data_IF_541486210356
#
_entry.id   IF_541486210356
#
_cell.length_a   1.000
_cell.length_b   1.000
_cell.length_c   1.000
_cell.angle_alpha   90.00
_cell.angle_beta   90.00
_cell.angle_gamma   90.00
#
_symmetry.space_group_name_H-M   'P 1'
#
loop_
_entity.id
_entity.type
_entity.pdbx_description
1 polymer ?
#
# COMPACT_ATOMS: atom_id res chain seq x y z
N UNK A 1 22.02 1.59 25.60
CA UNK A 1 22.10 0.97 24.56
C UNK A 1 22.52 1.47 23.47
N UNK A 2 23.41 0.89 22.22
CA UNK A 2 23.55 2.19 21.20
C UNK A 2 21.81 2.29 20.40
N UNK A 3 21.54 3.58 19.67
CA UNK A 3 20.97 3.54 19.08
C UNK A 3 20.58 2.64 17.70
N UNK A 4 21.68 2.37 17.25
CA UNK A 4 21.30 0.93 16.51
C UNK A 4 20.96 -0.28 16.90
N UNK A 5 20.79 -0.47 18.33
CA UNK A 5 20.42 -2.05 18.82
C UNK A 5 18.60 -1.96 19.18
N UNK A 6 18.40 -0.27 19.39
CA UNK A 6 17.21 -0.24 19.47
C UNK A 6 16.25 -0.40 18.43
N UNK A 7 17.01 0.15 17.27
CA UNK A 7 16.19 0.36 15.83
C UNK A 7 15.93 -1.06 15.78
N UNK A 8 17.02 -1.57 15.46
CA UNK A 8 17.27 -2.94 15.16
C UNK A 8 16.09 -3.89 16.10
N UNK A 9 16.22 -3.56 17.30
CA UNK A 9 14.95 -4.68 18.29
C UNK A 9 13.28 -3.85 17.69
N UNK A 10 13.42 -2.67 17.58
CA UNK A 10 11.88 -2.23 17.12
C UNK A 10 11.37 -2.58 15.82
N UNK A 11 12.46 -3.01 14.81
CA UNK A 11 12.11 -3.33 13.63
C UNK A 11 11.81 -4.52 13.75
N UNK A 12 12.15 -5.32 14.33
CA UNK A 12 11.48 -6.92 14.34
C UNK A 12 10.27 -7.12 14.88
N UNK A 13 9.67 -5.86 15.13
CA UNK A 13 8.44 -5.75 16.28
C UNK A 13 7.26 -5.68 15.36
N UNK A 14 7.50 -5.71 13.81
CA UNK A 14 6.32 -5.17 13.20
C UNK A 14 5.58 -6.54 12.73
N UNK A 15 4.34 -6.50 12.64
CA UNK A 15 3.62 -7.20 12.65
C UNK A 15 3.42 -8.02 10.80
N UNK A 16 3.16 -8.83 10.59
CA UNK A 16 3.02 -9.93 9.29
C UNK A 16 1.81 -8.29 8.41
N UNK A 17 0.94 -8.15 9.12
CA UNK A 17 -0.32 -7.19 8.72
C UNK A 17 0.24 -5.79 8.67
N UNK A 18 1.07 -5.14 9.20
CA UNK A 18 2.13 -3.76 9.05
C UNK A 18 2.75 -4.14 7.87
N UNK A 19 3.80 -4.56 7.90
CA UNK A 19 4.49 -4.95 6.67
C UNK A 19 4.08 -4.92 5.45
N UNK A 20 2.62 -5.97 5.02
CA UNK A 20 1.88 -5.90 3.93
C UNK A 20 1.26 -4.71 3.53
N UNK A 21 0.95 -4.10 4.63
CA UNK A 21 0.39 -2.91 4.21
C UNK A 21 1.28 -1.74 3.91
N UNK A 22 2.22 -1.70 4.68
CA UNK A 22 3.43 -0.69 4.03
C UNK A 22 3.90 -1.02 3.02
N UNK A 23 4.41 -2.37 2.50
CA UNK A 23 4.69 -2.71 1.58
C UNK A 23 3.87 -2.05 0.17
N UNK A 24 2.40 -2.21 0.49
CA UNK A 24 1.50 -1.53 -0.37
C UNK A 24 1.62 -0.57 -0.95
N UNK A 25 1.60 0.40 0.47
CA UNK A 25 1.42 1.82 0.07
C UNK A 25 2.92 1.90 -0.77
N UNK A 26 3.88 1.89 -0.18
CA UNK A 26 5.28 1.84 -1.00
C UNK A 26 5.34 2.00 -2.21
N UNK A 27 4.73 0.85 -3.01
CA UNK A 27 4.46 0.51 -4.34
C UNK A 27 3.16 1.55 -4.70
N UNK A 28 2.27 2.22 -4.20
CA UNK A 28 1.34 3.03 -4.72
C UNK A 28 2.08 4.43 -4.90
N UNK A 29 2.69 4.55 -4.02
CA UNK A 29 3.19 6.18 -3.74
C UNK A 29 4.34 5.67 -5.52
N UNK A 30 5.28 4.76 -5.57
CA UNK A 30 5.88 4.35 -6.37
C UNK A 30 5.22 4.54 -8.01
N UNK A 31 3.93 3.81 -8.22
CA UNK A 31 3.31 4.43 -9.37
C UNK A 31 2.56 5.60 -9.63
N UNK A 32 2.39 6.52 -8.54
CA UNK A 32 1.89 7.59 -8.28
C UNK A 32 3.07 8.45 -9.02
N UNK A 33 3.90 8.45 -8.57
CA UNK A 33 5.18 9.07 -9.55
C UNK A 33 5.73 8.42 -10.83
N UNK A 34 5.14 7.39 -11.19
CA UNK A 34 6.08 6.98 -12.22
C UNK A 34 4.79 7.11 -13.25
N UNK A 35 3.37 7.94 -12.63
CA UNK A 35 2.29 7.88 -13.62
C UNK A 35 2.40 8.96 -14.64
N UNK A 36 3.73 9.47 -14.83
CA UNK A 36 4.11 11.12 -15.60
C UNK A 36 3.94 10.62 -16.81
N UNK A 37 4.45 9.44 -16.69
CA UNK A 37 4.49 8.62 -18.74
C UNK A 37 3.55 8.43 -19.76
N UNK A 38 2.25 8.32 -18.69
CA UNK A 38 1.34 8.45 -19.80
C UNK A 38 0.49 9.06 -20.41
N UNK A 39 -0.08 8.90 -22.05
CA UNK A 39 -0.38 10.12 -22.99
C UNK A 39 -1.87 10.52 -22.36
N UNK A 40 -2.79 10.08 -21.55
CA UNK A 40 -4.22 11.06 -21.52
C UNK A 40 -3.70 11.74 -20.57
N UNK A 41 -4.29 12.93 -20.46
CA UNK A 41 -4.42 13.71 -18.83
C UNK A 41 -5.40 13.35 -18.26
N UNK A 42 -6.34 12.91 -18.66
CA UNK A 42 -7.80 12.51 -18.35
C UNK A 42 -7.69 11.28 -17.20
N UNK A 43 -7.41 10.69 -17.40
CA UNK A 43 -7.27 9.43 -17.60
C UNK A 43 -5.97 9.15 -16.65
N UNK A 44 -4.85 9.76 -16.60
CA UNK A 44 -3.61 9.89 -15.39
C UNK A 44 -4.83 10.60 -14.12
N UNK A 45 -5.36 11.41 -14.43
CA UNK A 45 -6.07 12.42 -12.98
C UNK A 45 -7.32 11.37 -12.38
N UNK A 46 -7.72 10.22 -13.18
CA UNK A 46 -8.50 9.17 -12.33
C UNK A 46 -7.65 7.79 -11.56
N UNK A 47 -6.87 7.65 -12.32
CA UNK A 47 -5.98 6.16 -11.90
C UNK A 47 -4.90 6.96 -10.51
N UNK A 48 -4.73 8.46 -10.74
CA UNK A 48 -4.38 8.97 -9.47
C UNK A 48 -5.40 9.07 -8.05
N UNK A 49 -6.26 9.89 -8.25
CA UNK A 49 -7.68 9.58 -7.32
C UNK A 49 -8.14 8.00 -7.02
N UNK A 50 -7.36 7.06 -7.78
CA UNK A 50 -7.83 5.23 -7.92
C UNK A 50 -6.27 5.19 -6.32
N UNK A 51 -5.47 5.83 -6.81
CA UNK A 51 -4.30 5.22 -5.93
C UNK A 51 -4.75 5.86 -4.59
N UNK A 52 -4.86 7.07 -4.49
CA UNK A 52 -5.19 8.24 -3.77
C UNK A 52 -5.78 7.61 -2.75
N UNK A 53 -7.00 7.08 -2.97
CA UNK A 53 -7.93 6.37 -2.44
C UNK A 53 -7.54 5.10 -1.79
N UNK A 54 -6.58 4.19 -2.61
CA UNK A 54 -6.22 2.97 -2.27
C UNK A 54 -5.16 3.25 -0.83
N UNK A 55 -4.12 4.34 -1.24
CA UNK A 55 -3.22 4.78 -0.06
C UNK A 55 -4.03 5.35 1.67
N UNK A 56 -4.92 5.86 1.44
CA UNK A 56 -6.26 6.03 2.33
C UNK A 56 -6.82 4.64 3.24
N UNK A 57 -7.26 4.05 1.96
CA UNK A 57 -8.08 2.77 2.77
C UNK A 57 -6.78 2.15 3.64
N UNK A 58 -5.12 2.02 3.07
CA UNK A 58 -4.49 1.31 3.72
C UNK A 58 -3.65 1.93 4.66
N UNK A 59 -3.98 3.46 4.73
CA UNK A 59 -3.35 4.20 5.67
C UNK A 59 -4.61 3.92 7.07
N UNK A 60 -5.96 3.94 6.35
CA UNK A 60 -6.26 3.45 7.54
C UNK A 60 -6.30 2.00 7.83
N UNK A 61 -6.11 0.92 7.29
CA UNK A 61 -6.16 -0.72 7.53
C UNK A 61 -5.17 -0.42 8.45
N UNK A 62 -3.92 0.08 8.00
CA UNK A 62 -2.75 -0.36 9.41
C UNK A 62 -3.27 0.58 10.32
N UNK A 63 -3.85 1.07 11.09
CA UNK A 63 -4.25 1.33 12.73
C UNK A 63 -4.93 0.82 13.16
N UNK A 64 -6.00 -0.04 12.21
CA UNK A 64 -6.78 -0.94 13.09
C UNK A 64 -6.48 -2.29 12.81
N UNK A 65 -5.33 -2.82 12.03
CA UNK A 65 -4.75 -4.04 11.19
C UNK A 65 -4.47 -5.28 12.53
N UNK A 66 -4.14 -4.39 14.15
CA UNK A 66 -4.07 -5.13 15.25
C UNK A 66 -5.58 -5.84 15.79
N UNK A 67 -6.62 -5.26 15.39
CA UNK A 67 -7.70 -5.65 16.09
C UNK A 67 -8.37 -6.58 14.90
N UNK A 68 -8.27 -6.63 14.21
CA UNK A 68 -8.65 -7.60 12.55
C UNK A 68 -8.51 -8.76 13.07
N UNK A 69 -8.96 -9.97 12.69
CA UNK A 69 -8.95 -11.46 12.58
C UNK A 69 -7.79 -11.56 11.20
N UNK A 70 -6.71 -12.62 11.58
CA UNK A 70 -6.29 -12.55 10.31
C UNK A 70 -6.66 -12.97 8.67
N UNK A 71 -7.34 -14.24 9.11
CA UNK A 71 -8.31 -14.30 7.79
C UNK A 71 -9.00 -13.59 7.55
N UNK A 72 -9.51 -12.54 7.92
CA UNK A 72 -10.54 -11.36 7.48
C UNK A 72 -9.27 -10.14 6.84
N UNK A 73 -8.41 -9.89 7.55
CA UNK A 73 -7.55 -9.18 6.89
C UNK A 73 -7.01 -9.84 5.74
N UNK A 74 -6.71 -10.97 5.53
CA UNK A 74 -5.72 -11.52 4.31
C UNK A 74 -7.07 -11.21 3.17
N UNK A 75 -7.80 -11.58 3.64
CA UNK A 75 -9.05 -10.81 2.47
C UNK A 75 -9.23 -9.60 1.97
N UNK A 76 -9.09 -8.63 2.88
CA UNK A 76 -9.40 -7.39 2.87
C UNK A 76 -8.11 -6.85 2.18
N UNK A 77 -6.80 -7.31 2.53
CA UNK A 77 -5.51 -7.20 1.66
C UNK A 77 -5.78 -7.77 -0.06
N UNK A 78 -6.00 -8.96 -0.18
CA UNK A 78 -6.08 -9.36 -1.38
C UNK A 78 -7.18 -9.07 -2.44
N UNK A 79 -8.71 -7.86 -1.56
CA UNK A 79 -9.17 -7.44 -2.01
C UNK A 79 -8.54 -5.82 -3.10
N UNK A 80 -7.96 -5.51 -1.99
CA UNK A 80 -7.35 -4.26 -2.16
C UNK A 80 -5.96 -4.20 -3.09
N UNK A 81 -5.23 -5.55 -3.10
CA UNK A 81 -4.13 -5.81 -3.96
C UNK A 81 -4.96 -6.37 -5.46
N UNK A 82 -6.19 -6.55 -5.35
CA UNK A 82 -6.70 -7.56 -6.69
C UNK A 82 -7.09 -5.97 -7.44
N UNK A 83 -7.43 -4.48 -6.64
CA UNK A 83 -7.88 -3.12 -7.59
C UNK A 83 -6.47 -2.86 -7.87
N UNK A 84 -5.49 -2.53 -7.00
CA UNK A 84 -3.96 -2.74 -7.69
C UNK A 84 -3.35 -3.05 -8.85
N UNK A 85 -3.63 -4.45 -8.52
CA UNK A 85 -3.04 -5.21 -10.05
C UNK A 85 -3.81 -4.46 -11.05
N UNK A 86 -5.03 -4.11 -11.06
CA UNK A 86 -6.07 -3.84 -12.74
C UNK A 86 -5.74 -2.13 -12.71
N UNK A 87 -4.69 -1.60 -11.66
CA UNK A 87 -4.47 -0.34 -11.87
C UNK A 87 -2.90 -0.11 -12.90
N UNK A 88 -2.22 -1.66 -12.23
CA UNK A 88 -0.86 -1.30 -12.45
C UNK A 88 -0.87 -1.80 -13.73
N UNK A 89 -1.63 -2.47 -14.57
CA UNK A 89 -1.40 -3.33 -15.60
C UNK A 89 -2.55 -2.64 -16.89
N UNK A 90 -3.17 -1.40 -16.42
CA UNK A 90 -3.08 -0.15 -17.12
C UNK A 90 -2.45 1.05 -17.15
N UNK A 91 -1.32 0.96 -16.40
CA UNK A 91 -0.25 1.55 -16.27
C UNK A 91 0.90 1.17 -17.30
N UNK A 92 0.65 0.25 -17.87
CA UNK A 92 1.87 -0.35 -18.59
C UNK A 92 3.16 -0.13 -18.09
N UNK A 93 3.46 -1.06 -16.79
CA UNK A 93 4.13 -1.01 -15.52
C UNK A 93 4.44 -2.58 -15.89
#
# INVERSE_FOLDING_TARGET
MSKAIYWQYNEFIQSRKEKLVKMLISEIIFLKTNIQKVRNQTEIQELKIALDKLEFLLTKLEKVSSDIPETDFDKIIMLIYGIFKVIAEKLEV
#
